data_IF_261430440939
#
_entry.id   IF_261430440939
#
_cell.length_a   1.000
_cell.length_b   1.000
_cell.length_c   1.000
_cell.angle_alpha   90.00
_cell.angle_beta   90.00
_cell.angle_gamma   90.00
#
_symmetry.space_group_name_H-M   'P 1'
#
loop_
_entity.id
_entity.type
_entity.pdbx_description
1 polymer ?
#
# COMPACT_ATOMS: atom_id res chain seq x y z
N UNK A 1 -4.39 -26.68 22.99
CA UNK A 1 -4.69 -25.56 22.44
C UNK A 1 -3.36 -24.87 21.81
N UNK A 2 -3.14 -25.02 20.90
CA UNK A 2 -2.33 -24.42 19.70
C UNK A 2 -3.24 -22.68 20.00
N UNK A 3 -2.07 -22.11 20.46
CA UNK A 3 -2.42 -20.46 20.13
C UNK A 3 -2.52 -20.29 18.91
N UNK A 4 -2.64 -19.85 17.80
CA UNK A 4 -1.98 -19.17 17.14
C UNK A 4 -1.21 -18.10 16.86
N UNK A 5 0.40 -17.75 16.84
CA UNK A 5 0.93 -16.72 17.39
C UNK A 5 0.16 -15.19 16.72
N UNK A 6 0.01 -14.56 17.59
CA UNK A 6 -0.49 -13.43 17.29
C UNK A 6 0.38 -12.72 15.95
N UNK A 7 -0.26 -12.09 15.18
CA UNK A 7 0.34 -11.60 13.64
C UNK A 7 1.70 -10.44 14.29
N UNK A 8 1.54 -9.88 14.91
CA UNK A 8 2.78 -9.16 15.94
C UNK A 8 4.03 -9.88 16.35
N UNK A 9 3.82 -10.79 17.01
CA UNK A 9 4.58 -12.11 17.49
C UNK A 9 5.13 -12.79 16.36
N UNK A 10 4.67 -13.11 14.66
CA UNK A 10 4.84 -13.89 14.00
C UNK A 10 6.00 -12.17 13.12
N UNK A 11 5.65 -11.45 13.11
CA UNK A 11 6.29 -10.18 12.26
C UNK A 11 7.66 -10.20 12.96
N UNK A 12 7.77 -9.94 14.37
CA UNK A 12 8.72 -9.64 15.35
C UNK A 12 9.53 -10.73 15.27
N UNK A 13 9.56 -12.18 14.93
CA UNK A 13 10.42 -13.15 15.09
C UNK A 13 10.95 -13.31 13.95
N UNK A 14 9.96 -12.74 12.33
CA UNK A 14 10.75 -13.01 11.31
C UNK A 14 11.93 -11.99 10.92
N UNK A 15 11.55 -10.13 11.67
CA UNK A 15 12.39 -10.07 11.75
C UNK A 15 14.06 -10.24 12.29
N UNK A 16 13.75 -10.72 13.72
CA UNK A 16 14.86 -11.33 14.41
C UNK A 16 15.77 -12.09 13.71
N UNK A 17 15.03 -13.20 12.95
CA UNK A 17 15.61 -13.62 11.91
C UNK A 17 16.45 -13.56 10.85
N UNK A 18 15.72 -12.14 9.90
CA UNK A 18 16.54 -11.74 9.33
C UNK A 18 17.96 -11.01 9.78
N UNK A 19 17.79 -10.61 11.03
CA UNK A 19 18.99 -9.64 11.17
C UNK A 19 19.92 -10.56 12.00
N UNK A 20 19.79 -11.89 12.27
CA UNK A 20 20.38 -12.99 12.94
C UNK A 20 20.90 -13.88 11.52
N UNK A 21 20.39 -13.27 10.10
CA UNK A 21 21.37 -13.91 9.24
C UNK A 21 22.03 -13.01 8.31
N UNK A 22 21.89 -11.90 8.01
CA UNK A 22 22.27 -10.94 7.11
C UNK A 22 22.62 -9.44 8.08
N UNK A 23 22.66 -10.06 9.55
CA UNK A 23 23.31 -9.02 10.51
C UNK A 23 22.59 -7.38 10.06
N UNK A 24 23.66 -6.33 10.33
CA UNK A 24 23.09 -4.55 11.22
C UNK A 24 23.13 -4.15 9.63
N UNK A 25 23.76 -4.75 8.54
CA UNK A 25 23.55 -3.93 7.14
C UNK A 25 22.61 -3.89 6.22
N UNK A 26 21.54 -5.04 6.96
CA UNK A 26 20.36 -5.07 6.43
C UNK A 26 19.41 -4.30 6.94
N UNK A 27 19.36 -3.37 8.09
CA UNK A 27 18.93 -2.78 9.36
C UNK A 27 18.97 -1.66 8.26
N UNK A 28 20.33 -0.78 8.07
CA UNK A 28 20.83 0.31 7.31
C UNK A 28 20.31 0.38 6.02
N UNK A 29 19.96 -0.57 5.07
CA UNK A 29 19.54 -0.55 3.82
C UNK A 29 17.74 -0.43 3.79
N UNK A 30 17.24 -1.09 4.43
CA UNK A 30 16.09 -1.21 4.91
C UNK A 30 15.67 0.42 5.55
N UNK A 31 16.64 0.80 6.34
CA UNK A 31 16.20 1.87 7.06
C UNK A 31 16.10 2.81 5.73
N UNK A 32 17.06 3.14 4.84
CA UNK A 32 17.47 3.86 3.60
C UNK A 32 16.35 3.60 2.67
N UNK A 33 15.73 2.36 2.39
CA UNK A 33 14.63 2.23 1.58
C UNK A 33 13.35 2.83 2.29
N UNK A 34 13.21 3.02 4.13
CA UNK A 34 11.77 3.20 4.47
C UNK A 34 12.03 5.10 4.38
N UNK A 35 13.37 5.37 4.53
CA UNK A 35 13.23 7.09 4.02
C UNK A 35 12.62 7.82 2.74
N UNK A 36 12.58 6.77 1.96
CA UNK A 36 12.66 7.02 1.00
C UNK A 36 10.79 6.75 0.44
N UNK A 37 10.96 5.38 0.63
CA UNK A 37 9.23 4.83 0.58
C UNK A 37 8.16 5.92 1.18
N UNK A 38 8.43 6.35 2.42
CA UNK A 38 7.22 7.16 3.06
C UNK A 38 7.22 8.33 2.51
N UNK A 39 8.21 9.33 1.93
CA UNK A 39 7.63 10.24 1.69
C UNK A 39 7.09 10.40 -0.03
N UNK A 40 7.62 9.43 -0.35
CA UNK A 40 7.16 9.27 -2.14
C UNK A 40 5.53 8.80 -1.73
N UNK A 41 5.21 7.94 -0.97
CA UNK A 41 3.66 7.57 -0.72
C UNK A 41 2.88 9.46 -0.17
N UNK A 42 3.98 9.53 0.61
CA UNK A 42 2.90 11.40 0.74
C UNK A 42 3.16 11.76 -0.28
N UNK A 43 3.78 12.06 -1.00
CA UNK A 43 3.72 12.86 -2.28
C UNK A 43 2.91 12.42 -3.21
N UNK A 44 2.89 11.09 -3.41
CA UNK A 44 1.82 10.37 -4.11
C UNK A 44 0.60 10.56 -4.17
N UNK A 45 -0.08 10.23 -2.94
CA UNK A 45 -1.27 10.75 -2.03
C UNK A 45 -1.94 11.82 -2.02
N UNK A 46 -1.24 13.22 -1.85
CA UNK A 46 -1.06 14.50 -2.32
C UNK A 46 -1.42 14.42 -3.52
N UNK A 47 -0.76 14.39 -4.17
CA UNK A 47 -0.60 14.47 -5.71
C UNK A 47 -1.48 14.04 -7.00
N UNK A 48 -2.03 12.71 -6.38
CA UNK A 48 -2.78 11.59 -7.25
C UNK A 48 -4.22 11.83 -6.95
N UNK A 49 -4.64 12.18 -5.17
CA UNK A 49 -5.65 12.69 -4.72
C UNK A 49 -6.32 13.72 -4.75
N UNK A 50 -5.65 15.01 -5.24
CA UNK A 50 -5.60 16.08 -5.65
C UNK A 50 -5.80 16.32 -7.05
N UNK A 51 -5.30 15.40 -8.04
CA UNK A 51 -5.16 15.14 -9.48
C UNK A 51 -6.57 14.69 -9.61
N UNK A 52 -7.12 13.69 -9.36
CA UNK A 52 -8.47 13.10 -9.01
C UNK A 52 -9.68 13.80 -9.14
N UNK A 53 -9.32 14.59 -7.93
CA UNK A 53 -10.43 15.34 -7.04
C UNK A 53 -10.69 16.68 -8.33
N UNK A 54 -9.42 17.21 -8.45
CA UNK A 54 -9.88 18.13 -9.30
C UNK A 54 -10.32 17.76 -10.70
N UNK A 55 -10.25 16.83 -11.45
CA UNK A 55 -10.86 15.91 -12.28
C UNK A 55 -12.30 15.92 -12.33
N UNK A 56 -12.57 15.66 -10.96
CA UNK A 56 -14.06 15.24 -10.56
C UNK A 56 -14.78 16.73 -10.34
N UNK A 57 -14.47 17.22 -9.37
CA UNK A 57 -15.08 18.28 -9.72
C UNK A 57 -14.15 20.22 -9.37
N UNK A 58 -12.93 19.95 -10.18
CA UNK A 58 -12.51 21.10 -9.94
C UNK A 58 -11.89 21.58 -8.44
N UNK A 59 -11.21 22.84 -8.43
CA UNK A 59 -10.92 23.38 -7.03
C UNK A 59 -11.70 22.84 -5.68
N UNK A 60 -13.17 22.96 -5.80
CA UNK A 60 -13.98 22.42 -4.88
C UNK A 60 -14.25 20.90 -4.96
N UNK A 61 -13.65 19.70 -5.58
CA UNK A 61 -13.62 18.32 -5.60
C UNK A 61 -12.55 18.28 -4.86
N UNK A 62 -11.20 19.16 -4.50
CA UNK A 62 -10.00 19.19 -3.96
C UNK A 62 -10.33 19.38 -2.59
N UNK A 63 -11.35 20.50 -2.04
CA UNK A 63 -11.36 20.97 -0.57
C UNK A 63 -12.49 19.82 -0.52
N UNK A 64 -13.28 19.41 -0.78
CA UNK A 64 -14.60 18.20 -0.22
C UNK A 64 -13.67 17.15 0.24
N UNK A 65 -12.69 16.76 -0.92
CA UNK A 65 -12.06 15.44 -0.84
C UNK A 65 -11.35 15.59 0.81
N UNK A 66 -10.55 16.27 0.74
CA UNK A 66 -9.53 16.74 1.89
C UNK A 66 -10.52 17.30 3.43
N UNK A 67 -11.46 17.70 3.18
CA UNK A 67 -12.30 17.75 4.19
C UNK A 67 -13.10 16.46 5.09
N UNK A 68 -13.08 15.20 3.74
CA UNK A 68 -13.58 13.80 4.23
C UNK A 68 -12.91 13.02 4.47
N UNK A 69 -11.82 13.19 4.45
CA UNK A 69 -10.84 11.93 3.88
C UNK A 69 -10.10 11.92 5.37
N UNK A 70 -9.55 12.36 6.50
CA UNK A 70 -9.32 12.46 7.44
C UNK A 70 -9.31 11.17 8.17
N UNK A 71 -11.24 11.16 8.32
CA UNK A 71 -11.44 9.73 9.06
C UNK A 71 -11.00 8.30 8.78
N UNK A 72 -11.25 8.17 7.20
CA UNK A 72 -10.72 7.13 6.81
C UNK A 72 -9.41 7.05 6.36
N UNK A 73 -8.46 7.78 6.35
CA UNK A 73 -7.80 7.82 6.27
C UNK A 73 -6.81 7.07 7.63
N UNK A 74 -6.90 7.43 8.97
CA UNK A 74 -6.40 7.44 10.27
C UNK A 74 -7.23 5.71 10.24
N UNK A 75 -8.17 5.42 9.98
CA UNK A 75 -9.32 4.02 9.89
C UNK A 75 -7.85 3.00 9.25
N UNK A 76 -7.73 3.60 8.15
CA UNK A 76 -6.96 2.34 7.28
C UNK A 76 -5.60 2.46 8.04
N UNK A 77 -5.21 3.52 8.07
CA UNK A 77 -3.69 3.34 8.39
C UNK A 77 -4.14 2.49 9.76
N UNK A 78 -4.59 2.36 11.06
CA UNK A 78 -5.11 1.55 12.23
C UNK A 78 -5.22 0.13 12.04
N UNK A 79 -7.00 0.02 10.86
CA UNK A 79 -6.75 -1.51 10.18
C UNK A 79 -5.92 -2.33 9.32
N UNK A 80 -5.03 -1.28 8.56
CA UNK A 80 -4.19 -1.68 7.48
C UNK A 80 -5.12 -2.64 6.53
N UNK A 81 -6.69 -2.34 6.43
CA UNK A 81 -7.30 -3.06 5.46
C UNK A 81 -8.27 -2.74 4.76
N UNK A 82 -8.39 -2.46 3.89
CA UNK A 82 -9.19 -1.30 2.50
C UNK A 82 -11.05 -2.12 3.05
N UNK A 83 -10.82 -3.00 3.23
CA UNK A 83 -11.89 -3.94 3.45
C UNK A 83 -12.66 -3.24 4.94
N UNK A 84 -11.75 -3.36 6.20
CA UNK A 84 -12.60 -2.90 7.11
C UNK A 84 -12.43 -1.05 7.16
N UNK A 85 -11.92 -0.87 6.33
CA UNK A 85 -12.15 0.85 6.11
C UNK A 85 -13.31 1.36 5.56
N UNK A 86 -14.00 0.14 4.86
CA UNK A 86 -15.24 0.21 3.59
C UNK A 86 -16.47 0.86 4.87
N UNK A 87 -17.03 1.04 5.41
CA UNK A 87 -17.53 1.60 6.11
C UNK A 87 -17.67 2.97 6.10
N UNK A 88 -16.67 3.25 7.03
CA UNK A 88 -15.97 4.92 6.55
C UNK A 88 -16.09 5.90 5.63
N UNK A 89 -15.12 4.88 4.48
CA UNK A 89 -15.55 4.91 3.04
C UNK A 89 -16.84 5.24 2.63
N UNK A 90 -17.79 4.73 2.58
CA UNK A 90 -19.02 5.11 2.24
C UNK A 90 -19.49 6.14 2.84
N UNK A 91 -19.00 6.43 4.74
CA UNK A 91 -19.92 7.25 4.94
C UNK A 91 -18.90 8.90 4.72
N UNK A 92 -17.78 9.07 4.64
CA UNK A 92 -17.01 10.14 3.72
C UNK A 92 -17.65 10.26 2.34
N UNK A 93 -17.72 9.40 1.61
CA UNK A 93 -18.00 9.62 -0.13
C UNK A 93 -19.44 10.17 0.26
N UNK A 94 -20.80 9.50 1.05
CA UNK A 94 -21.40 10.33 1.36
C UNK A 94 -21.67 11.77 1.58
N UNK A 95 -20.91 11.87 2.89
CA UNK A 95 -20.54 13.39 2.78
C UNK A 95 -19.79 14.16 2.53
N UNK A 96 -19.20 13.58 1.26
CA UNK A 96 -18.87 14.18 -0.56
C UNK A 96 -19.90 14.51 -1.21
N UNK A 97 -21.10 14.27 -1.34
CA UNK A 97 -22.38 14.32 -1.99
C UNK A 97 -21.98 13.20 -3.25
N UNK A 98 -21.66 11.69 -2.98
CA UNK A 98 -21.64 10.80 -3.84
C UNK A 98 -22.78 10.27 -3.68
N UNK A 99 -23.49 9.76 -4.82
CA UNK A 99 -25.31 9.06 -5.19
C UNK A 99 -24.37 7.78 -4.65
N UNK A 100 -25.79 7.67 -4.21
CA UNK A 100 -26.15 6.32 -3.01
C UNK A 100 -25.30 5.01 -4.40
N UNK A 101 -26.24 4.65 -5.11
CA UNK A 101 -26.17 3.89 -5.99
C UNK A 101 -24.39 3.91 -6.50
N UNK A 102 -23.77 4.61 -6.68
CA UNK A 102 -22.11 5.08 -7.50
C UNK A 102 -21.45 4.49 -5.96
N UNK A 103 -21.91 4.94 -5.00
CA UNK A 103 -20.60 4.62 -3.94
C UNK A 103 -20.71 3.06 -3.44
N UNK A 104 -21.59 2.44 -3.62
CA UNK A 104 -22.20 1.30 -2.82
C UNK A 104 -21.37 0.09 -3.80
N UNK A 105 -21.34 0.59 -5.46
CA UNK A 105 -21.01 -0.43 -6.13
C UNK A 105 -18.87 0.15 -6.34
N UNK A 106 -18.49 1.29 -6.58
CA UNK A 106 -17.48 1.57 -7.19
C UNK A 106 -16.58 1.53 -6.02
N UNK A 107 -16.73 1.74 -4.22
CA UNK A 107 -15.96 1.64 -3.10
C UNK A 107 -15.43 -0.24 -3.01
N UNK A 108 -17.29 -0.39 -2.92
CA UNK A 108 -16.05 -2.06 -2.74
C UNK A 108 -15.11 -2.52 -3.72
N UNK A 109 -16.07 -2.25 -5.19
CA UNK A 109 -14.68 -2.77 -6.19
C UNK A 109 -13.08 -1.76 -5.57
N UNK A 110 -13.15 -0.98 -5.54
CA UNK A 110 -11.97 -0.16 -5.39
C UNK A 110 -11.25 -0.59 -4.01
N UNK A 111 -12.26 -1.06 -3.14
CA UNK A 111 -11.21 -2.07 -2.30
C UNK A 111 -10.42 -3.19 -2.52
N UNK A 112 -11.25 -3.86 -3.43
CA UNK A 112 -10.44 -4.88 -4.18
C UNK A 112 -9.69 -4.86 -4.84
N UNK A 113 -9.28 -3.96 -5.92
CA UNK A 113 -9.06 -3.66 -7.25
C UNK A 113 -7.64 -2.48 -6.75
N UNK A 114 -7.64 -1.53 -6.04
CA UNK A 114 -6.88 -0.43 -6.22
C UNK A 114 -6.20 -0.61 -5.24
N UNK A 115 -4.56 -1.29 -5.10
CA UNK A 115 -3.40 -1.81 -4.77
C UNK A 115 -2.09 -0.34 -5.66
N UNK A 116 -2.21 0.60 -5.49
CA UNK A 116 -1.23 1.58 -5.77
C UNK A 116 -0.31 1.64 -4.89
N UNK A 117 -0.49 1.71 -3.35
CA UNK A 117 0.74 1.47 -2.45
C UNK A 117 0.90 0.01 -2.52
N UNK A 118 0.95 -1.16 -2.37
CA UNK A 118 1.66 -2.19 -2.74
C UNK A 118 1.92 -2.42 -4.01
N UNK A 119 1.88 -2.23 -5.01
CA UNK A 119 2.96 -1.30 -6.70
C UNK A 119 4.44 -1.08 -6.12
N UNK A 120 3.99 0.25 -5.37
CA UNK A 120 5.12 1.38 -5.01
C UNK A 120 5.93 0.32 -4.19
N UNK A 121 5.35 -0.69 -2.85
CA UNK A 121 6.52 -1.53 -2.17
C UNK A 121 6.99 -2.41 -3.40
N UNK A 122 6.50 -3.03 -3.96
CA UNK A 122 6.76 -4.40 -4.34
C UNK A 122 7.76 -3.66 -5.09
N UNK A 123 8.34 -2.61 -5.96
CA UNK A 123 9.27 -2.57 -6.71
C UNK A 123 10.40 -1.87 -5.98
N UNK A 124 10.04 -1.40 -4.60
CA UNK A 124 10.93 -0.93 -3.76
C UNK A 124 11.80 -1.89 -3.04
N UNK A 125 10.80 -3.71 -2.93
CA UNK A 125 11.20 -4.64 -2.45
C UNK A 125 12.27 -5.34 -3.44
N UNK A 126 11.89 -5.21 -4.54
CA UNK A 126 12.92 -5.52 -5.79
C UNK A 126 13.73 -5.11 -6.11
N UNK A 127 13.99 -3.93 -5.75
CA UNK A 127 15.23 -3.31 -5.62
C UNK A 127 16.27 -3.22 -4.61
N UNK A 128 15.59 -3.62 -3.43
CA UNK A 128 16.26 -3.86 -2.29
C UNK A 128 16.96 -5.20 -2.24
N UNK A 129 16.45 -6.34 -3.19
CA UNK A 129 16.70 -7.35 -3.38
C UNK A 129 17.67 -7.30 -4.04
N UNK A 130 18.03 -6.43 -5.46
CA UNK A 130 19.00 -6.63 -6.28
C UNK A 130 19.82 -6.20 -4.99
N UNK A 131 20.26 -5.05 -4.52
CA UNK A 131 21.10 -4.72 -3.78
C UNK A 131 21.79 -5.32 -2.65
N UNK A 132 20.62 -6.17 -2.19
CA UNK A 132 21.21 -7.21 -1.07
C UNK A 132 22.23 -8.01 -2.19
N UNK A 133 21.81 -9.15 -3.02
CA UNK A 133 22.60 -9.82 -3.47
C UNK A 133 24.09 -9.20 -4.79
N UNK A 134 23.71 -7.75 -4.60
CA UNK A 134 25.19 -6.83 -5.17
C UNK A 134 24.66 -7.04 -6.65
N UNK A 135 23.44 -7.52 -6.96
CA UNK A 135 23.24 -7.25 -8.37
C UNK A 135 22.40 -5.56 -9.06
N UNK A 136 23.25 -4.93 -10.40
CA UNK A 136 22.62 -4.02 -10.39
C UNK A 136 21.33 -4.05 -11.17
N UNK A 137 20.58 -3.12 -10.20
CA UNK A 137 19.43 -2.71 -10.52
C UNK A 137 18.95 -1.81 -11.97
N UNK A 138 19.52 -2.21 -13.16
CA UNK A 138 19.63 -1.50 -14.09
C UNK A 138 19.54 -1.19 -15.37
N UNK A 139 18.78 -1.26 -16.34
CA UNK A 139 18.38 -1.05 -17.62
C UNK A 139 17.00 -1.88 -18.19
N UNK A 140 16.72 -0.95 -19.29
CA UNK A 140 14.77 -1.21 -19.43
C UNK A 140 14.11 -2.42 -19.09
N UNK A 141 15.04 -3.70 -19.31
CA UNK A 141 14.61 -4.91 -19.01
C UNK A 141 14.16 -4.94 -17.59
N UNK A 142 15.15 -4.96 -17.09
CA UNK A 142 14.96 -5.12 -15.48
C UNK A 142 13.80 -4.28 -14.99
N UNK A 143 13.86 -2.90 -15.38
CA UNK A 143 12.68 -2.00 -14.65
C UNK A 143 11.60 -2.43 -15.26
N UNK A 144 11.13 -3.26 -16.90
CA UNK A 144 10.01 -3.61 -17.48
C UNK A 144 9.74 -4.77 -16.61
N UNK A 145 10.63 -6.02 -16.11
CA UNK A 145 10.03 -6.65 -15.30
C UNK A 145 9.77 -6.47 -14.07
N UNK A 146 10.50 -5.74 -12.87
CA UNK A 146 10.08 -5.08 -11.77
C UNK A 146 9.36 -4.70 -11.86
N UNK A 147 8.63 -4.21 -12.72
CA UNK A 147 7.02 -3.48 -12.81
C UNK A 147 5.99 -4.51 -13.03
N UNK A 148 6.22 -4.94 -14.11
CA UNK A 148 5.08 -6.57 -14.48
C UNK A 148 5.14 -7.57 -12.99
N UNK A 149 6.27 -7.91 -12.49
CA UNK A 149 5.91 -8.02 -11.35
C UNK A 149 4.89 -7.45 -10.39
N UNK A 150 5.53 -6.29 -9.93
CA UNK A 150 4.96 -5.44 -8.90
C UNK A 150 2.99 -5.30 -9.22
N UNK A 151 2.93 -5.13 -10.44
CA UNK A 151 1.62 -4.75 -10.82
C UNK A 151 1.26 -6.18 -10.84
N UNK A 152 1.41 -7.38 -11.62
CA UNK A 152 1.00 -8.88 -11.35
C UNK A 152 0.57 -9.20 -9.52
N UNK A 153 1.80 -8.89 -9.02
CA UNK A 153 1.91 -8.59 -6.84
C UNK A 153 0.34 -8.21 -6.85
N UNK A 154 0.21 -6.79 -7.08
CA UNK A 154 -0.90 -5.98 -6.75
C UNK A 154 -2.11 -6.11 -7.14
N UNK A 155 -2.91 -7.32 -8.50
CA UNK A 155 -3.60 -7.82 -8.88
C UNK A 155 -3.83 -9.26 -8.07
N UNK A 156 -2.56 -10.02 -7.67
CA UNK A 156 -3.27 -11.21 -6.97
C UNK A 156 -3.93 -10.57 -5.66
N UNK A 157 -2.70 -9.54 -4.86
CA UNK A 157 -3.30 -9.30 -3.46
C UNK A 157 -4.93 -8.49 -3.27
N UNK A 158 -5.60 -9.54 -1.93
CA UNK A 158 -6.58 -8.89 -2.06
C UNK A 158 -7.09 -8.21 -0.78
N UNK A 159 -7.92 -6.96 -0.77
CA UNK A 159 -8.18 -6.18 -0.09
C UNK A 159 -7.97 -6.40 1.73
N UNK A 160 -8.33 -8.24 1.71
CA UNK A 160 -8.49 -8.80 3.31
C UNK A 160 -7.38 -7.87 4.08
N UNK A 161 -7.47 -8.40 5.68
CA UNK A 161 -6.29 -7.95 6.57
C UNK A 161 -5.50 -9.28 6.05
N UNK A 162 -4.17 -8.99 6.27
CA UNK A 162 -3.30 -10.29 5.56
C UNK A 162 -3.25 -10.28 4.25
N UNK A 163 -3.72 -10.13 3.65
CA UNK A 163 -3.77 -9.95 1.91
C UNK A 163 -2.29 -10.01 1.46
N UNK A 164 -1.63 -8.55 1.77
CA UNK A 164 -0.23 -8.39 1.97
C UNK A 164 0.90 -9.56 1.95
N UNK A 165 0.56 -10.10 2.95
CA UNK A 165 1.66 -11.36 3.42
C UNK A 165 1.68 -12.44 2.08
N UNK A 166 0.58 -12.67 1.70
CA UNK A 166 0.18 -13.71 0.82
C UNK A 166 1.23 -13.20 -0.54
N UNK A 167 0.54 -11.64 -1.15
CA UNK A 167 1.23 -11.30 -2.11
C UNK A 167 2.93 -11.50 -1.77
N UNK A 168 3.14 -10.64 -0.73
CA UNK A 168 4.82 -10.87 -0.66
C UNK A 168 4.97 -11.66 -0.65
N UNK A 169 4.95 -13.38 -0.56
CA UNK A 169 5.16 -14.33 -0.34
C UNK A 169 5.18 -14.80 -2.17
N UNK A 170 4.77 -14.01 -3.03
CA UNK A 170 4.58 -14.51 -4.58
C UNK A 170 5.98 -13.74 -5.24
N UNK A 171 6.41 -12.72 -4.71
CA UNK A 171 7.40 -11.93 -4.77
C UNK A 171 9.12 -12.37 -4.52
#
# INVERSE_FOLDING_TARGET
EHSFPTRRSSDLAYFASLIGEFGPQLLGAYARAMIIYYPLCIVYFFAAFSGYSYFAAGTQGIKIFFKNILEPSITSLATQSSIATLPVNLKATNNMGVPKDIREIVLPIGATMHMDGTVISSILKISFLFGIFGQGFAGIGTYIAALAISVMGGVVMSGVPGGGLIGEMLI
#
